data_IF_513409639678
#
_entry.id   IF_513409639678
#
_cell.length_a   1.000
_cell.length_b   1.000
_cell.length_c   1.000
_cell.angle_alpha   90.00
_cell.angle_beta   90.00
_cell.angle_gamma   90.00
#
_symmetry.space_group_name_H-M   'P 1'
#
loop_
_entity.id
_entity.type
_entity.pdbx_description
1 polymer ?
#
# COMPACT_ATOMS: atom_id res chain seq x y z
N UNK A 1 -25.30 9.08 -15.13
CA UNK A 1 -25.56 8.12 -16.19
C UNK A 1 -24.20 6.95 -16.44
N UNK A 2 -22.97 6.88 -15.32
CA UNK A 2 -22.39 5.93 -16.31
C UNK A 2 -22.39 4.35 -15.09
N UNK A 3 -23.58 4.76 -14.26
CA UNK A 3 -24.46 3.44 -13.34
C UNK A 3 -25.01 2.72 -14.05
N UNK A 4 -26.22 3.63 -15.22
CA UNK A 4 -26.89 2.74 -16.43
C UNK A 4 -26.20 2.65 -17.07
N UNK A 5 -24.99 3.04 -17.92
CA UNK A 5 -24.52 2.44 -18.76
C UNK A 5 -23.45 1.28 -18.81
N UNK A 6 -23.10 1.20 -17.54
CA UNK A 6 -22.29 0.07 -16.76
C UNK A 6 -22.91 -0.64 -15.24
N UNK A 7 -24.01 -1.11 -15.25
CA UNK A 7 -25.37 -1.71 -14.17
C UNK A 7 -24.46 -2.80 -13.80
N UNK A 8 -23.68 -3.55 -14.69
CA UNK A 8 -22.65 -4.67 -14.33
C UNK A 8 -21.24 -3.95 -13.05
N UNK A 9 -20.85 -2.59 -13.43
CA UNK A 9 -20.20 -2.16 -12.62
C UNK A 9 -20.95 -2.17 -11.38
N UNK A 10 -22.15 -1.72 -11.14
CA UNK A 10 -22.68 -1.63 -9.93
C UNK A 10 -23.33 -3.25 -9.29
N UNK A 11 -23.82 -4.07 -10.19
CA UNK A 11 -23.79 -5.00 -9.55
C UNK A 11 -23.12 -5.98 -9.07
N UNK A 12 -21.51 -5.88 -9.05
CA UNK A 12 -20.73 -6.01 -8.71
C UNK A 12 -20.51 -5.56 -7.33
N UNK A 13 -21.04 -4.75 -6.91
CA UNK A 13 -20.97 -3.99 -5.56
C UNK A 13 -21.78 -4.95 -4.86
N UNK A 14 -22.80 -5.51 -5.12
CA UNK A 14 -23.42 -6.68 -4.16
C UNK A 14 -22.99 -7.64 -4.37
N UNK A 15 -22.03 -8.13 -5.38
CA UNK A 15 -21.43 -9.47 -5.17
C UNK A 15 -20.80 -10.43 -4.03
N UNK A 16 -21.45 -11.16 -3.20
CA UNK A 16 -21.00 -11.96 -2.09
C UNK A 16 -19.20 -12.01 -2.11
N UNK A 17 -18.96 -12.57 -3.48
CA UNK A 17 -17.99 -13.05 -3.79
C UNK A 17 -16.57 -12.18 -4.06
N UNK A 18 -17.43 -10.83 -4.63
CA UNK A 18 -16.26 -10.14 -4.76
C UNK A 18 -16.34 -8.87 -3.35
N UNK A 19 -16.79 -8.61 -2.51
CA UNK A 19 -16.82 -8.21 -0.93
C UNK A 19 -16.60 -9.13 0.19
N UNK A 20 -16.12 -10.70 -0.26
CA UNK A 20 -15.55 -11.03 0.57
C UNK A 20 -13.58 -11.15 0.06
N UNK A 21 -13.53 -10.99 -1.15
CA UNK A 21 -12.63 -11.59 -1.85
C UNK A 21 -11.66 -9.96 -1.75
N UNK A 22 -12.35 -8.44 -2.40
CA UNK A 22 -11.78 -7.12 -2.26
C UNK A 22 -12.34 -6.30 -1.05
N UNK A 23 -12.54 -7.03 0.28
CA UNK A 23 -13.16 -6.32 1.25
C UNK A 23 -12.96 -5.02 1.74
N UNK A 24 -11.28 -4.82 1.57
CA UNK A 24 -10.10 -3.14 2.45
C UNK A 24 -10.47 -2.70 0.66
N UNK A 25 -10.76 -2.83 -0.78
CA UNK A 25 -10.65 -2.42 -1.53
C UNK A 25 -12.50 -1.41 -1.69
N UNK A 26 -13.43 -2.49 -1.40
CA UNK A 26 -14.84 -1.37 -1.07
C UNK A 26 -14.76 -0.41 0.03
N UNK A 27 -13.85 -1.13 1.04
CA UNK A 27 -13.70 0.13 2.23
C UNK A 27 -13.52 1.22 1.99
N UNK A 28 -11.95 1.28 1.01
CA UNK A 28 -11.25 2.14 0.67
C UNK A 28 -12.10 3.34 -0.14
N UNK A 29 -13.19 2.34 -0.87
CA UNK A 29 -14.17 3.34 -1.96
C UNK A 29 -15.15 4.35 -1.40
N UNK A 30 -15.40 3.85 -0.23
CA UNK A 30 -16.73 4.30 0.54
C UNK A 30 -15.87 5.03 1.89
N UNK A 31 -14.84 5.22 1.76
CA UNK A 31 -14.15 6.50 3.00
C UNK A 31 -13.91 5.29 3.88
N UNK A 32 -13.83 4.33 4.34
CA UNK A 32 -14.32 4.00 5.59
C UNK A 32 -12.93 3.51 6.14
N UNK A 33 -11.66 3.50 5.04
CA UNK A 33 -10.72 2.54 5.62
C UNK A 33 -9.69 3.62 4.60
N UNK A 34 -8.08 3.76 4.27
CA UNK A 34 -7.32 4.26 3.86
C UNK A 34 -6.88 3.34 2.89
N UNK A 35 -6.25 4.12 1.48
CA UNK A 35 -5.44 3.22 1.13
C UNK A 35 -4.37 2.40 1.59
N UNK A 36 -4.15 1.15 1.03
CA UNK A 36 -3.04 0.79 1.85
C UNK A 36 -1.39 1.21 1.45
N UNK A 37 -1.65 2.44 -0.06
CA UNK A 37 -0.26 3.23 -0.14
C UNK A 37 -0.33 4.13 0.84
N UNK A 38 -1.48 4.57 0.87
CA UNK A 38 -1.67 6.23 1.65
C UNK A 38 -0.76 5.76 2.92
N UNK A 39 -1.18 4.66 3.28
CA UNK A 39 -0.48 3.84 4.82
C UNK A 39 1.20 4.27 4.38
N UNK A 40 1.65 3.41 3.71
CA UNK A 40 2.91 3.07 3.75
C UNK A 40 3.55 4.34 2.92
N UNK A 41 3.30 5.62 2.76
CA UNK A 41 3.90 6.91 2.25
C UNK A 41 4.07 7.68 3.82
N UNK A 42 3.28 7.07 4.86
CA UNK A 42 3.33 7.47 6.41
C UNK A 42 4.75 6.78 7.01
N UNK A 43 5.14 5.49 6.43
CA UNK A 43 6.09 5.25 7.23
C UNK A 43 7.62 5.39 7.00
N UNK A 44 8.16 6.26 8.05
CA UNK A 44 9.49 6.72 8.02
C UNK A 44 10.80 5.65 7.83
N UNK A 45 11.70 5.87 6.34
CA UNK A 45 12.37 4.90 6.19
C UNK A 45 13.58 5.38 6.09
N UNK A 46 15.38 5.51 6.07
CA UNK A 46 16.27 5.95 5.75
C UNK A 46 16.74 4.92 4.94
N UNK A 47 17.12 5.42 3.21
CA UNK A 47 17.99 4.55 2.85
C UNK A 47 18.60 5.56 1.26
N UNK A 48 20.26 4.90 1.25
CA UNK A 48 20.83 5.22 0.44
C UNK A 48 21.12 4.99 -1.28
N UNK A 49 21.37 5.96 -2.25
CA UNK A 49 21.67 5.17 -3.30
C UNK A 49 23.12 4.04 -3.33
N UNK A 50 23.43 4.46 -2.49
CA UNK A 50 24.92 3.56 -1.95
C UNK A 50 24.67 2.15 -1.49
N UNK A 51 23.12 2.07 -0.34
CA UNK A 51 22.89 0.76 -0.12
C UNK A 51 22.68 -0.44 -1.15
N UNK A 52 22.86 -1.75 -1.00
CA UNK A 52 22.88 -2.47 -1.48
C UNK A 52 21.20 -3.30 -2.18
N UNK A 53 21.09 -3.56 -3.36
CA UNK A 53 19.87 -4.20 -3.43
C UNK A 53 19.49 -5.14 -2.02
N UNK A 54 20.27 -5.98 -1.80
CA UNK A 54 20.46 -7.08 -0.65
C UNK A 54 19.32 -6.21 0.74
N UNK A 55 20.31 -5.21 1.44
CA UNK A 55 20.16 -3.95 2.30
C UNK A 55 19.14 -3.50 2.18
N UNK A 56 17.97 -3.06 0.85
CA UNK A 56 16.71 -2.07 0.47
C UNK A 56 15.81 -3.38 1.19
N UNK A 57 16.12 -4.75 0.24
CA UNK A 57 14.87 -5.43 1.02
C UNK A 57 15.16 -6.23 2.01
N UNK A 58 16.31 -6.10 3.10
CA UNK A 58 16.21 -6.56 4.45
C UNK A 58 15.11 -5.25 5.02
N UNK A 59 15.53 -3.93 4.69
CA UNK A 59 14.89 -2.70 5.09
C UNK A 59 13.09 -2.49 4.87
N UNK A 60 12.61 -3.48 3.26
CA UNK A 60 11.51 -3.22 3.05
C UNK A 60 11.21 -5.15 3.87
N UNK A 61 11.65 -6.00 4.62
CA UNK A 61 11.21 -6.77 5.13
C UNK A 61 10.86 -6.33 6.32
N UNK A 62 11.55 -5.51 7.22
CA UNK A 62 11.63 -4.88 8.40
C UNK A 62 9.89 -4.04 8.79
N UNK A 63 9.95 -3.04 7.56
CA UNK A 63 9.34 -2.41 7.56
C UNK A 63 7.66 -3.01 7.32
N UNK A 64 8.14 -3.97 6.58
CA UNK A 64 6.49 -4.93 6.18
C UNK A 64 5.72 -5.20 7.44
N UNK A 65 6.95 -5.72 8.45
CA UNK A 65 6.14 -6.31 9.56
C UNK A 65 5.44 -4.94 10.41
N UNK A 66 6.37 -3.93 10.19
CA UNK A 66 5.90 -2.75 10.94
C UNK A 66 4.39 -2.01 10.01
N UNK A 67 4.63 -1.99 9.09
CA UNK A 67 3.23 -1.60 7.95
C UNK A 67 1.91 -2.76 8.52
N UNK A 68 2.01 -3.96 8.72
CA UNK A 68 1.18 -4.88 9.07
C UNK A 68 0.29 -4.48 10.76
N UNK A 69 1.39 -3.76 11.47
CA UNK A 69 1.04 -3.84 13.25
C UNK A 69 0.23 -2.48 12.63
N UNK A 70 0.67 -0.99 12.06
CA UNK A 70 -0.03 0.13 11.40
C UNK A 70 -1.50 -0.20 10.75
N UNK A 71 -1.48 -0.77 9.96
CA UNK A 71 -2.68 -0.79 9.26
C UNK A 71 -3.77 -1.74 10.27
N UNK A 72 -3.70 -2.64 11.07
CA UNK A 72 -4.17 -3.03 12.48
C UNK A 72 -4.85 -2.01 12.93
N UNK A 73 -3.72 -0.87 13.75
CA UNK A 73 -4.03 0.00 14.37
C UNK A 73 -5.02 0.63 13.84
N UNK A 74 -4.44 1.83 12.52
CA UNK A 74 -5.42 2.64 12.16
C UNK A 74 -6.89 1.77 11.79
N UNK A 75 -6.79 0.44 11.53
CA UNK A 75 -8.21 -0.44 11.15
C UNK A 75 -9.31 -0.76 12.51
N UNK A 76 -8.45 -0.55 13.21
CA UNK A 76 -9.17 -0.33 14.58
C UNK A 76 -9.88 0.54 15.28
N UNK A 77 -9.33 1.71 14.60
CA UNK A 77 -9.47 2.70 15.34
C UNK A 77 -8.20 3.78 16.31
N UNK A 78 -7.53 2.66 16.81
CA UNK A 78 -6.20 2.65 17.77
C UNK A 78 -5.19 4.07 17.30
N UNK A 79 -5.14 4.27 16.03
CA UNK A 79 -4.22 4.70 15.53
C UNK A 79 -4.70 5.39 14.76
N UNK A 80 -4.81 7.19 14.55
CA UNK A 80 -5.33 8.02 13.97
C UNK A 80 -4.57 8.67 12.17
N UNK A 81 -4.75 7.73 11.26
CA UNK A 81 -3.83 8.06 10.13
C UNK A 81 -4.14 9.64 9.43
N UNK A 82 -5.04 10.34 9.87
CA UNK A 82 -4.52 11.74 9.55
C UNK A 82 -4.15 12.67 10.43
N UNK A 83 -3.38 11.79 11.39
CA UNK A 83 -2.49 12.73 12.20
C UNK A 83 -0.93 12.49 12.12
N UNK A 84 -1.31 11.43 11.39
CA UNK A 84 0.21 11.08 10.89
C UNK A 84 1.34 11.56 9.83
N UNK A 85 2.34 12.18 10.12
CA UNK A 85 3.17 13.02 9.27
C UNK A 85 3.58 12.77 8.09
N UNK A 86 3.88 13.10 7.33
CA UNK A 86 4.45 12.62 5.89
C UNK A 86 5.85 12.46 6.27
N UNK A 87 7.05 11.39 6.15
CA UNK A 87 8.52 11.89 6.62
C UNK A 87 9.22 11.89 4.93
N UNK A 88 10.06 12.31 5.05
CA UNK A 88 10.85 12.49 3.63
C UNK A 88 10.97 11.46 3.23
N UNK A 89 11.32 10.52 3.85
CA UNK A 89 11.60 9.01 2.77
C UNK A 89 10.03 8.47 3.26
N UNK A 90 10.10 7.74 2.59
CA UNK A 90 8.80 6.63 3.25
C UNK A 90 9.19 5.56 2.68
N UNK A 91 8.52 4.48 3.46
CA UNK A 91 8.68 2.95 3.04
C UNK A 91 7.47 2.73 1.54
N UNK A 92 6.97 3.27 0.83
CA UNK A 92 6.62 3.84 -0.47
C UNK A 92 8.09 3.97 -1.19
N UNK A 93 8.44 5.39 -0.65
CA UNK A 93 9.50 5.68 -1.55
C UNK A 93 10.65 4.56 -1.70
N UNK A 94 11.19 3.33 -1.09
CA UNK A 94 11.91 2.68 -1.03
C UNK A 94 11.58 1.10 -1.84
N UNK A 95 9.86 1.09 -1.89
CA UNK A 95 9.34 0.71 -2.50
C UNK A 95 9.97 0.92 -4.10
N UNK A 96 9.94 2.06 -4.48
CA UNK A 96 10.10 2.57 -5.68
C UNK A 96 11.34 2.40 -6.07
N UNK A 97 12.06 3.09 -5.43
CA UNK A 97 13.55 2.29 -5.27
C UNK A 97 14.50 1.01 -5.55
N UNK A 98 13.44 0.07 -5.09
CA UNK A 98 13.63 -1.15 -5.28
C UNK A 98 13.53 -1.70 -6.20
N UNK A 99 12.24 -0.96 -7.02
CA UNK A 99 11.32 -1.47 -8.24
C UNK A 99 12.09 -1.04 -9.63
N UNK A 100 12.91 0.41 -9.27
CA UNK A 100 13.78 1.43 -9.98
C UNK A 100 14.92 0.20 -10.31
N UNK A 101 15.82 0.07 -9.47
CA UNK A 101 16.42 -1.12 -9.49
C UNK A 101 16.27 -2.82 -9.95
N UNK A 102 15.20 -3.05 -9.58
CA UNK A 102 14.80 -4.15 -10.78
C UNK A 102 14.57 -4.27 -12.31
N UNK A 103 13.94 -2.35 -12.97
CA UNK A 103 13.62 -2.33 -13.78
C UNK A 103 15.14 -2.28 -14.82
N UNK A 104 16.49 -1.56 -13.93
CA UNK A 104 17.31 -1.28 -14.77
C UNK A 104 18.55 -1.94 -14.86
N UNK A 105 18.85 -2.80 -13.85
CA UNK A 105 18.89 -4.61 -14.68
C UNK A 105 18.15 -5.59 -13.78
N UNK A 106 17.24 -5.97 -15.24
CA UNK A 106 16.22 -6.57 -15.14
C UNK A 106 16.24 -8.14 -14.54
N UNK A 107 15.79 -8.09 -13.44
CA UNK A 107 15.97 -9.82 -12.43
C UNK A 107 14.74 -10.38 -13.03
N UNK A 108 14.47 -10.09 -13.89
CA UNK A 108 12.96 -11.10 -14.55
C UNK A 108 13.37 -11.48 -15.93
N UNK A 109 14.39 -11.30 -16.70
CA UNK A 109 14.96 -11.76 -17.60
C UNK A 109 16.88 -12.71 -17.59
N UNK A 110 16.86 -13.50 -17.99
CA UNK A 110 17.51 -14.17 -18.11
C UNK A 110 18.63 -14.02 -18.75
#
# INVERSE_FOLDING_TARGET
MWRILRSDAVAVLNDRLAKKSLSRYFAVMKNEKPAKFLIAKKLPVGFSEKDSVEELWQKHATLTQEFYRIEKEIDSGKRNFKEMRAPRESYLDLKIEIANRILSNCHFCT
#
